data_IF_010127884440
#
_entry.id   IF_010127884440
#
_cell.length_a   1.000
_cell.length_b   1.000
_cell.length_c   1.000
_cell.angle_alpha   90.00
_cell.angle_beta   90.00
_cell.angle_gamma   90.00
#
_symmetry.space_group_name_H-M   'P 1'
#
loop_
_entity.id
_entity.type
_entity.pdbx_description
1 polymer ?
#
# COMPACT_ATOMS: atom_id res chain seq x y z
N UNK A 1 -18.69 -2.39 -0.39
CA UNK A 1 -18.45 -1.29 0.43
C UNK A 1 -19.84 0.06 0.00
N UNK A 2 -20.01 0.59 0.67
CA UNK A 2 -21.34 1.87 0.46
C UNK A 2 -20.16 3.02 0.13
N UNK A 3 -20.53 4.04 -1.04
CA UNK A 3 -19.56 5.14 -0.91
C UNK A 3 -20.44 6.02 -0.49
N UNK A 4 -19.31 6.92 0.14
CA UNK A 4 -19.49 8.67 0.64
C UNK A 4 -19.72 9.71 -0.07
N UNK A 5 -20.99 9.71 -1.18
CA UNK A 5 -20.68 10.62 -2.39
C UNK A 5 -20.66 12.28 -1.35
N UNK A 6 -21.06 12.43 -0.55
CA UNK A 6 -21.44 13.60 0.14
C UNK A 6 -20.15 13.90 1.24
N UNK A 7 -18.90 12.69 1.35
CA UNK A 7 -17.94 13.11 2.03
C UNK A 7 -17.13 14.23 1.68
N UNK A 8 -16.41 15.30 2.15
CA UNK A 8 -15.55 16.39 2.07
C UNK A 8 -14.68 17.01 3.70
N UNK A 9 -13.47 17.25 3.04
CA UNK A 9 -12.91 18.04 4.29
C UNK A 9 -13.70 19.47 4.73
N UNK A 10 -13.97 19.65 5.06
CA UNK A 10 -14.57 20.88 6.21
C UNK A 10 -13.76 21.59 7.86
N UNK A 11 -12.06 22.14 7.20
CA UNK A 11 -11.53 22.72 8.68
C UNK A 11 -10.66 21.29 8.73
N UNK A 12 -11.00 21.02 9.90
CA UNK A 12 -10.08 19.59 10.68
C UNK A 12 -10.87 18.79 10.47
N UNK A 13 -12.33 18.67 9.87
CA UNK A 13 -13.09 17.68 10.19
C UNK A 13 -13.30 16.94 8.57
N UNK A 14 -13.19 15.64 8.40
CA UNK A 14 -13.72 15.36 7.32
C UNK A 14 -15.50 15.34 7.71
N UNK A 15 -16.37 15.19 6.67
CA UNK A 15 -17.74 15.57 7.17
C UNK A 15 -18.84 15.35 5.72
N UNK A 16 -19.85 14.38 6.13
CA UNK A 16 -20.97 13.84 5.49
C UNK A 16 -22.50 14.01 5.42
N UNK A 17 -23.08 13.85 4.96
CA UNK A 17 -24.61 13.39 5.06
C UNK A 17 -24.74 12.51 5.21
N UNK A 18 -26.09 11.99 6.02
CA UNK A 18 -27.13 11.10 6.60
C UNK A 18 -27.23 10.33 5.25
N UNK A 19 -26.50 8.73 5.27
CA UNK A 19 -26.71 8.19 4.08
C UNK A 19 -27.76 6.95 4.80
N UNK A 20 -29.07 6.82 4.43
CA UNK A 20 -30.15 5.77 4.52
C UNK A 20 -29.62 4.74 3.67
N UNK A 21 -28.93 3.49 3.86
CA UNK A 21 -29.11 2.64 2.85
C UNK A 21 -30.49 1.76 2.31
N UNK A 22 -30.76 1.84 0.75
CA UNK A 22 -31.62 1.23 0.37
C UNK A 22 -31.22 -0.46 0.11
N UNK A 23 -32.08 -1.13 0.50
CA UNK A 23 -31.70 -2.09 -0.55
C UNK A 23 -31.60 -2.23 -2.13
N UNK A 24 -30.82 -2.44 -2.37
CA UNK A 24 -30.04 -2.40 -4.04
C UNK A 24 -29.50 -1.22 -3.98
N UNK A 25 -28.77 -0.46 -3.09
CA UNK A 25 -27.86 0.53 -3.06
C UNK A 25 -26.43 -0.03 -3.83
N UNK A 26 -25.76 0.72 -4.44
CA UNK A 26 -24.51 -0.33 -5.35
C UNK A 26 -23.63 -0.43 -4.81
N UNK A 27 -23.08 -1.53 -4.22
CA UNK A 27 -22.09 -2.31 -3.64
C UNK A 27 -20.57 -2.10 -4.22
N UNK A 28 -20.09 -1.09 -4.02
CA UNK A 28 -18.77 -1.16 -4.52
C UNK A 28 -17.75 -2.07 -3.90
N UNK A 29 -17.00 -2.49 -4.77
CA UNK A 29 -15.68 -3.89 -4.82
C UNK A 29 -14.54 -2.61 -4.69
N UNK A 30 -14.14 -3.39 -3.89
CA UNK A 30 -12.65 -2.32 -3.43
C UNK A 30 -11.34 -2.95 -4.65
N UNK A 31 -10.89 -2.14 -5.12
CA UNK A 31 -9.67 -2.80 -6.54
C UNK A 31 -8.98 -3.86 -5.36
N UNK A 32 -8.44 -4.63 -6.54
CA UNK A 32 -7.23 -5.65 -5.76
C UNK A 32 -6.22 -4.96 -5.18
N UNK A 33 -5.43 -5.60 -4.35
CA UNK A 33 -4.02 -4.93 -3.87
C UNK A 33 -4.50 -3.55 -3.46
N UNK A 34 -5.72 -3.34 -3.03
CA UNK A 34 -5.98 -1.75 -2.78
C UNK A 34 -4.79 -1.43 -1.51
N UNK A 35 -4.87 -2.36 -0.22
CA UNK A 35 -3.69 -1.99 0.45
C UNK A 35 -2.44 -1.95 0.03
N UNK A 36 -2.07 -2.16 -1.19
CA UNK A 36 -0.67 -1.91 -1.65
C UNK A 36 -0.55 -0.59 -2.55
N UNK A 37 -1.34 -0.28 -2.75
CA UNK A 37 -1.76 1.00 -3.78
C UNK A 37 -1.83 2.48 -3.29
N UNK A 38 -3.85 2.85 -3.74
CA UNK A 38 -4.20 3.19 -3.15
C UNK A 38 -4.05 4.23 -1.73
N UNK A 39 -4.33 2.57 -0.72
CA UNK A 39 -3.71 3.03 0.84
C UNK A 39 -2.66 3.48 0.98
N UNK A 40 -1.77 2.91 0.54
CA UNK A 40 -0.36 3.35 0.91
C UNK A 40 0.40 4.51 0.20
N UNK A 41 -0.36 5.20 -0.78
CA UNK A 41 0.24 6.20 -1.43
C UNK A 41 -0.83 7.75 -1.15
N UNK A 42 -2.16 7.02 0.01
CA UNK A 42 -2.65 8.10 0.45
C UNK A 42 -1.74 8.50 1.73
N UNK A 43 -1.85 10.27 1.68
CA UNK A 43 -1.58 10.88 2.93
C UNK A 43 -2.15 11.27 3.69
N UNK A 44 -2.56 10.80 4.93
CA UNK A 44 -2.99 10.95 6.11
C UNK A 44 -3.28 12.52 6.57
N UNK A 45 -2.49 13.12 5.80
CA UNK A 45 -2.59 14.67 6.58
C UNK A 45 -3.46 15.23 5.54
N UNK A 46 -3.71 14.80 4.18
CA UNK A 46 -4.67 14.96 3.18
C UNK A 46 -5.97 14.71 3.48
N UNK A 47 -6.43 15.96 4.15
CA UNK A 47 -7.98 15.08 4.39
C UNK A 47 -9.01 15.16 3.10
N UNK A 48 -8.66 16.02 2.27
CA UNK A 48 -9.49 16.28 0.83
C UNK A 48 -8.72 15.03 -0.25
N UNK A 49 -7.88 14.54 -0.12
CA UNK A 49 -7.33 13.28 -0.57
C UNK A 49 -8.48 11.98 0.07
N UNK A 50 -8.63 12.27 1.69
CA UNK A 50 -9.10 10.99 2.23
C UNK A 50 -10.33 11.16 2.05
N UNK A 51 -11.21 12.59 1.81
CA UNK A 51 -12.67 12.44 1.92
C UNK A 51 -13.07 11.79 0.56
N UNK A 52 -12.18 12.30 -1.19
CA UNK A 52 -11.90 11.60 -1.92
C UNK A 52 -12.39 9.90 -2.09
N UNK A 53 -11.20 9.24 -1.29
CA UNK A 53 -11.11 7.78 -1.09
C UNK A 53 -12.37 7.48 -0.61
N UNK A 54 -13.03 8.28 0.64
CA UNK A 54 -14.44 7.62 1.34
C UNK A 54 -15.87 7.93 0.54
N UNK A 55 -15.91 8.86 -0.05
CA UNK A 55 -16.55 8.94 -1.81
C UNK A 55 -16.77 8.14 -2.73
N UNK A 56 -15.20 7.64 -2.54
CA UNK A 56 -15.41 6.77 -3.97
C UNK A 56 -15.70 5.11 -3.15
N UNK A 57 -14.82 4.93 -1.82
CA UNK A 57 -15.39 3.48 -1.51
C UNK A 57 -16.13 2.86 -0.45
N UNK A 58 -15.90 4.09 0.54
CA UNK A 58 -16.80 4.23 1.66
C UNK A 58 -16.43 4.64 3.03
N UNK A 59 -16.59 4.53 4.22
CA UNK A 59 -16.12 5.09 5.53
C UNK A 59 -15.11 4.73 5.85
N UNK A 60 -14.24 5.79 5.59
CA UNK A 60 -13.00 5.34 6.85
C UNK A 60 -13.69 5.42 8.03
N UNK A 61 -13.27 3.97 8.91
CA UNK A 61 -13.39 3.36 10.10
C UNK A 61 -12.43 2.77 10.48
N UNK A 62 -12.53 3.22 12.18
CA UNK A 62 -11.40 2.70 12.96
C UNK A 62 -12.05 2.40 14.61
N UNK A 63 -11.36 2.50 15.30
CA UNK A 63 -11.19 2.28 16.84
C UNK A 63 -10.38 2.43 17.63
N UNK A 64 -10.05 3.57 18.43
CA UNK A 64 -8.53 3.90 19.42
C UNK A 64 -8.34 3.22 20.41
N UNK A 65 -9.81 2.42 20.62
CA UNK A 65 -9.28 0.58 21.49
C UNK A 65 -9.00 -0.32 20.53
N UNK A 66 -8.62 0.17 19.47
CA UNK A 66 -7.46 -1.23 18.81
C UNK A 66 -6.08 -0.82 18.68
N UNK A 67 -5.45 0.71 19.13
CA UNK A 67 -4.19 1.15 18.95
C UNK A 67 -3.24 0.80 20.01
N UNK A 68 -2.34 0.26 20.09
CA UNK A 68 -1.13 0.16 20.85
C UNK A 68 -0.81 1.20 21.34
N UNK A 69 -1.67 2.33 22.28
CA UNK A 69 -0.58 4.03 22.36
C UNK A 69 -0.42 4.05 24.21
N UNK A 70 -0.26 4.83 24.19
CA UNK A 70 0.47 4.65 25.92
C UNK A 70 -0.83 5.34 26.47
N UNK A 71 -0.94 5.79 27.37
CA UNK A 71 -2.05 6.09 28.25
C UNK A 71 -2.52 7.82 28.14
N UNK A 72 -1.69 8.30 27.74
CA UNK A 72 -2.29 9.79 27.40
C UNK A 72 -2.85 9.97 26.24
N UNK A 73 -1.51 9.71 25.46
CA UNK A 73 -2.10 9.04 23.63
C UNK A 73 -3.95 8.70 23.84
N UNK A 74 -4.03 7.28 23.95
CA UNK A 74 -5.34 6.89 24.18
C UNK A 74 -6.57 7.68 24.63
N UNK A 75 -5.88 8.18 25.99
CA UNK A 75 -7.50 9.23 26.90
C UNK A 75 -7.82 10.16 25.53
N UNK A 76 -6.77 10.72 24.96
CA UNK A 76 -7.28 12.10 23.92
C UNK A 76 -7.76 11.87 23.38
N UNK A 77 -6.92 10.08 22.11
CA UNK A 77 -7.90 10.27 21.28
C UNK A 77 -9.13 9.65 21.35
N UNK A 78 -9.12 8.87 22.38
CA UNK A 78 -10.67 8.20 23.27
C UNK A 78 -11.54 9.76 23.18
N UNK A 79 -10.76 10.62 23.60
CA UNK A 79 -12.12 12.65 24.02
C UNK A 79 -12.46 12.62 22.61
N UNK A 80 -11.35 12.58 21.60
CA UNK A 80 -11.39 13.58 20.45
C UNK A 80 -12.56 12.23 19.62
N UNK A 81 -12.49 11.18 19.57
CA UNK A 81 -13.67 9.92 19.09
C UNK A 81 -14.88 10.20 19.51
N UNK A 82 -14.73 10.32 20.76
CA UNK A 82 -16.29 10.58 21.48
C UNK A 82 -16.79 12.22 21.04
N UNK A 83 -15.90 13.08 19.98
CA UNK A 83 -15.73 14.34 20.19
C UNK A 83 -17.35 14.58 18.85
N UNK A 84 -18.28 15.04 19.18
CA UNK A 84 -19.29 15.41 18.20
C UNK A 84 -18.80 16.62 17.61
N UNK A 85 -18.79 16.76 15.78
CA UNK A 85 -19.27 18.18 15.52
C UNK A 85 -19.88 18.91 15.67
N UNK A 86 -19.59 20.03 15.87
CA UNK A 86 -21.41 21.15 16.14
C UNK A 86 -22.30 20.85 15.06
N UNK A 87 -22.05 21.59 14.12
CA UNK A 87 -23.17 21.88 13.18
C UNK A 87 -23.53 20.16 12.43
N UNK A 88 -22.65 18.96 12.42
CA UNK A 88 -22.60 17.60 11.46
C UNK A 88 -22.90 16.43 12.67
N UNK A 89 -22.92 16.48 14.11
CA UNK A 89 -23.02 15.54 14.77
C UNK A 89 -21.97 14.46 14.73
N UNK A 90 -22.76 13.17 14.53
CA UNK A 90 -21.89 12.30 14.52
C UNK A 90 -21.43 11.85 12.81
N UNK A 91 -22.03 12.67 11.62
CA UNK A 91 -21.68 12.33 10.60
C UNK A 91 -20.72 13.10 10.05
N UNK A 92 -19.16 13.26 11.03
CA UNK A 92 -17.67 13.71 10.90
C UNK A 92 -16.77 12.74 11.52
N UNK A 93 -15.58 12.71 10.75
CA UNK A 93 -14.36 12.35 11.60
C UNK A 93 -13.37 13.34 11.66
N UNK A 94 -12.59 13.36 12.87
CA UNK A 94 -11.88 14.66 13.20
C UNK A 94 -10.48 13.91 12.11
N UNK A 95 -9.91 15.25 11.81
CA UNK A 95 -8.18 15.04 11.17
C UNK A 95 -7.37 14.58 11.89
N UNK A 96 -7.23 14.57 13.32
CA UNK A 96 -5.81 13.58 13.96
C UNK A 96 -5.88 12.35 14.10
N UNK A 97 -8.03 11.75 14.48
CA UNK A 97 -8.18 10.66 14.26
C UNK A 97 -8.21 10.15 12.85
N UNK A 98 -8.44 10.49 11.96
CA UNK A 98 -7.91 10.54 10.09
C UNK A 98 -6.46 9.73 9.96
N UNK A 99 -5.39 10.83 10.61
CA UNK A 99 -4.02 10.45 10.21
C UNK A 99 -3.75 9.41 11.19
N UNK A 100 -4.10 9.09 12.83
CA UNK A 100 -3.88 8.16 13.54
C UNK A 100 -4.20 6.95 13.12
N UNK A 101 -5.57 6.65 11.79
CA UNK A 101 -6.08 5.06 11.82
C UNK A 101 -4.96 4.90 10.22
N UNK A 102 -4.95 5.61 9.83
CA UNK A 102 -4.54 5.62 8.37
C UNK A 102 -2.96 5.29 8.47
N UNK A 103 -1.91 6.12 9.43
CA UNK A 103 -0.88 6.15 9.74
C UNK A 103 -0.98 5.05 10.02
N UNK A 104 -1.30 4.74 11.53
CA UNK A 104 -1.63 3.16 11.90
C UNK A 104 -1.29 1.93 10.65
N UNK A 105 -2.89 1.89 10.47
CA UNK A 105 -2.92 1.05 9.55
C UNK A 105 -1.80 0.73 8.01
N UNK A 106 -1.04 1.90 7.67
CA UNK A 106 0.17 2.41 6.73
C UNK A 106 1.55 1.38 7.50
N UNK A 107 1.75 1.76 8.68
CA UNK A 107 2.55 1.01 9.56
C UNK A 107 2.36 -0.95 9.57
N UNK A 108 1.44 -1.02 9.53
CA UNK A 108 1.33 -2.58 10.21
C UNK A 108 1.13 -2.83 8.94
N UNK A 109 0.81 -2.29 7.42
CA UNK A 109 1.34 -3.29 6.15
C UNK A 109 2.35 -3.08 6.00
N UNK A 110 3.27 -1.76 6.15
CA UNK A 110 4.61 -1.77 6.09
C UNK A 110 5.51 -3.06 7.16
N UNK A 111 5.23 -3.53 8.19
CA UNK A 111 5.57 -4.40 9.15
C UNK A 111 5.34 -5.35 8.37
N UNK A 112 4.03 -5.98 7.75
CA UNK A 112 3.86 -7.16 6.85
C UNK A 112 4.41 -7.31 5.52
N UNK A 113 5.04 -5.98 4.91
CA UNK A 113 5.79 -6.07 4.28
C UNK A 113 7.26 -6.53 4.04
N UNK A 114 7.71 -6.32 5.40
CA UNK A 114 9.15 -6.40 5.62
C UNK A 114 9.58 -8.14 6.35
N UNK A 115 8.17 -8.50 6.94
CA UNK A 115 7.97 -9.77 7.02
C UNK A 115 8.42 -10.91 5.45
N UNK A 116 8.04 -10.20 4.78
CA UNK A 116 8.13 -11.37 3.69
C UNK A 116 8.88 -10.95 2.88
N UNK A 117 10.29 -10.57 3.64
CA UNK A 117 11.63 -10.63 2.80
C UNK A 117 12.34 -10.88 3.89
N UNK A 118 13.56 -11.81 3.58
CA UNK A 118 14.79 -11.97 4.77
C UNK A 118 15.44 -10.77 5.31
N UNK A 119 15.39 -10.95 6.12
CA UNK A 119 15.77 -9.89 7.09
C UNK A 119 15.42 -8.08 6.98
N UNK A 120 14.19 -8.53 6.67
CA UNK A 120 13.30 -7.09 6.40
C UNK A 120 13.16 -6.39 7.44
N UNK A 121 12.65 -7.29 8.61
CA UNK A 121 11.99 -6.84 9.85
C UNK A 121 13.23 -6.16 10.56
N UNK A 122 14.38 -6.72 10.46
CA UNK A 122 15.33 -6.10 11.21
C UNK A 122 15.75 -4.56 10.41
N UNK A 123 15.88 -4.84 8.91
CA UNK A 123 16.06 -3.54 8.47
C UNK A 123 15.04 -2.40 8.41
N UNK A 124 13.66 -2.84 8.73
CA UNK A 124 12.90 -1.60 9.20
C UNK A 124 13.26 -1.10 10.86
N UNK A 125 13.55 -2.04 11.30
CA UNK A 125 13.96 -1.73 12.43
C UNK A 125 15.10 -1.42 13.40
N UNK A 126 16.31 -1.43 12.31
CA UNK A 126 17.55 -0.68 12.17
C UNK A 126 17.30 0.73 12.15
N UNK A 127 16.48 1.30 10.99
CA UNK A 127 16.05 2.35 10.39
C UNK A 127 15.76 3.29 11.25
N UNK A 128 14.77 2.74 12.25
CA UNK A 128 14.36 3.54 13.89
C UNK A 128 15.17 3.56 14.80
N UNK A 129 15.95 2.73 15.30
CA UNK A 129 16.57 2.46 16.44
C UNK A 129 17.85 3.13 16.33
N UNK A 130 18.18 4.39 16.58
CA UNK A 130 19.37 4.85 16.71
C UNK A 130 19.49 5.19 17.93
N UNK A 131 20.77 5.76 17.98
CA UNK A 131 21.17 6.30 19.46
C UNK A 131 20.34 7.38 19.71
N UNK A 132 19.85 8.09 19.31
CA UNK A 132 19.14 9.26 19.64
C UNK A 132 17.41 8.72 20.32
N UNK A 133 17.13 8.05 19.39
CA UNK A 133 15.77 6.98 20.26
C UNK A 133 15.90 6.47 21.23
N UNK A 134 17.23 5.89 21.67
CA UNK A 134 17.51 5.13 22.61
C UNK A 134 17.68 6.46 23.91
N UNK A 135 18.22 7.03 23.84
CA UNK A 135 18.39 8.32 24.42
C UNK A 135 17.35 8.84 25.28
N UNK A 136 16.39 9.31 24.21
CA UNK A 136 14.69 9.65 24.54
C UNK A 136 14.01 8.70 25.08
N UNK A 137 14.40 6.97 24.92
CA UNK A 137 13.71 6.50 25.50
C UNK A 137 14.15 6.29 26.98
N UNK A 138 15.61 6.14 27.40
CA UNK A 138 16.01 5.99 28.32
C UNK A 138 15.81 7.10 29.24
N UNK A 139 15.63 8.72 29.09
CA UNK A 139 15.06 9.82 29.72
C UNK A 139 13.61 9.30 29.55
N UNK A 140 12.90 9.17 29.13
CA UNK A 140 11.34 8.54 29.34
C UNK A 140 10.86 8.02 30.48
N UNK A 141 11.78 7.36 30.75
CA UNK A 141 12.06 5.77 31.89
C UNK A 141 13.34 6.34 32.96
N UNK A 142 13.37 7.44 33.10
CA UNK A 142 14.31 7.26 34.25
C UNK A 142 14.03 7.54 35.57
N UNK A 143 12.38 6.88 35.75
CA UNK A 143 11.88 6.67 37.27
C UNK A 143 12.20 4.82 37.00
N UNK A 144 12.63 4.20 36.48
CA UNK A 144 12.93 2.58 36.67
C UNK A 144 14.15 2.53 37.17
N UNK A 145 14.74 1.60 37.95
CA UNK A 145 15.86 1.43 39.04
C UNK A 145 17.08 0.96 38.18
N UNK A 146 16.85 0.22 36.98
CA UNK A 146 17.71 -0.38 35.55
C UNK A 146 17.13 0.63 34.46
N UNK A 147 18.56 1.18 33.85
CA UNK A 147 18.28 1.75 32.59
C UNK A 147 17.28 0.76 31.39
N UNK A 148 16.64 1.37 30.84
CA UNK A 148 15.45 0.61 30.40
C UNK A 148 15.23 1.51 28.92
N UNK A 149 15.50 1.45 27.14
CA UNK A 149 15.96 0.17 27.53
C UNK A 149 17.30 0.36 27.87
N UNK A 150 18.31 -0.66 28.24
CA UNK A 150 19.70 -1.13 28.47
C UNK A 150 20.29 -0.71 27.42
N UNK A 151 20.30 -1.15 25.97
CA UNK A 151 20.93 -0.81 24.83
C UNK A 151 20.62 -0.96 23.44
N UNK A 152 20.96 -0.33 22.51
CA UNK A 152 20.54 0.07 21.52
C UNK A 152 20.15 -1.35 20.90
N UNK A 153 20.83 -2.73 20.96
CA UNK A 153 20.24 -4.09 20.54
C UNK A 153 19.28 -5.04 21.03
N UNK A 154 18.86 -4.48 22.67
CA UNK A 154 17.55 -4.05 23.28
C UNK A 154 16.36 -3.72 22.89
N UNK A 155 16.83 -2.32 22.59
CA UNK A 155 15.76 -1.70 22.03
C UNK A 155 15.30 -1.86 20.70
N UNK A 156 15.91 -2.15 19.85
CA UNK A 156 15.48 -3.30 19.07
C UNK A 156 14.56 -4.09 18.71
N UNK A 157 14.86 -5.25 20.01
CA UNK A 157 14.24 -6.03 20.19
C UNK A 157 12.54 -5.68 20.96
N UNK A 158 12.59 -4.94 21.45
CA UNK A 158 11.71 -4.01 22.18
C UNK A 158 10.65 -3.83 20.92
N UNK A 159 11.54 -2.54 19.65
CA UNK A 159 10.46 -2.20 18.51
C UNK A 159 10.10 -3.57 17.84
N UNK A 160 10.91 -4.65 17.57
CA UNK A 160 10.05 -5.75 16.48
C UNK A 160 9.15 -5.85 17.33
N UNK A 161 8.76 -6.85 18.97
CA UNK A 161 8.56 -6.91 19.49
C UNK A 161 6.55 -6.17 19.58
N UNK A 162 6.93 -4.91 19.90
CA UNK A 162 6.14 -3.80 19.64
C UNK A 162 5.53 -3.61 18.21
N UNK A 163 6.30 -4.15 16.84
CA UNK A 163 5.63 -3.73 15.20
C UNK A 163 4.90 -5.47 15.11
N UNK A 164 5.11 -6.25 15.67
CA UNK A 164 4.78 -7.71 15.63
C UNK A 164 3.11 -7.32 16.42
N UNK A 165 2.97 -7.00 17.35
CA UNK A 165 2.44 -6.74 18.91
C UNK A 165 1.13 -6.16 17.63
N UNK A 166 1.59 -4.64 17.16
CA UNK A 166 0.79 -3.74 17.07
C UNK A 166 0.03 -4.47 15.25
N UNK A 167 0.90 -4.96 14.20
CA UNK A 167 -0.10 -5.97 13.27
C UNK A 167 -0.79 -6.86 13.78
N UNK A 168 -0.52 -7.71 14.75
CA UNK A 168 -1.55 -8.53 15.35
C UNK A 168 -2.87 -8.17 15.83
N UNK A 169 -2.52 -7.24 17.01
CA UNK A 169 -3.31 -6.15 17.67
C UNK A 169 -4.87 -6.05 16.44
N UNK A 170 -4.08 -4.75 15.61
CA UNK A 170 -4.74 -4.04 14.28
C UNK A 170 -5.75 -5.25 12.94
N UNK A 171 -5.12 -6.17 12.78
CA UNK A 171 -5.46 -7.27 12.25
C UNK A 171 -6.32 -7.43 12.64
N UNK A 172 -6.83 -8.06 14.40
CA UNK A 172 -7.93 -8.51 15.19
C UNK A 172 -8.64 -7.91 15.37
N UNK A 173 -8.66 -6.36 15.19
CA UNK A 173 -9.64 -5.84 15.68
C UNK A 173 -10.08 -5.36 13.64
N UNK A 174 -10.24 -5.31 12.94
CA UNK A 174 -9.81 -4.77 11.43
C UNK A 174 -10.80 -5.55 11.20
N UNK A 175 -10.42 -6.98 11.31
CA UNK A 175 -11.21 -8.57 11.07
C UNK A 175 -12.47 -8.81 11.78
N UNK A 176 -12.70 -8.07 13.56
CA UNK A 176 -13.74 -8.44 13.89
C UNK A 176 -15.11 -8.33 13.47
N UNK A 177 -15.32 -7.07 12.43
CA UNK A 177 -16.87 -7.39 11.91
C UNK A 177 -16.69 -8.73 10.56
N UNK A 178 -16.28 -9.44 10.41
CA UNK A 178 -16.09 -10.46 10.09
C UNK A 178 -16.51 -11.74 10.88
N UNK A 179 -15.99 -11.68 11.88
CA UNK A 179 -16.14 -12.73 12.71
C UNK A 179 -17.70 -12.99 12.91
N UNK A 180 -17.78 -14.83 13.11
CA UNK A 180 -19.08 -15.20 13.24
C UNK A 180 -20.16 -14.48 14.33
N UNK A 181 -21.23 -14.04 13.80
CA UNK A 181 -22.40 -13.51 14.21
C UNK A 181 -24.01 -13.21 13.65
N UNK A 182 -25.12 -12.67 14.37
CA UNK A 182 -26.11 -13.14 13.86
C UNK A 182 -26.32 -12.22 13.01
N UNK A 183 -26.72 -12.68 11.38
CA UNK A 183 -27.07 -11.63 10.53
C UNK A 183 -26.20 -12.09 9.32
N UNK A 184 -26.50 -11.48 7.96
CA UNK A 184 -25.32 -11.10 7.33
C UNK A 184 -24.40 -10.16 7.13
N UNK A 185 -23.55 -10.47 6.29
CA UNK A 185 -22.17 -9.62 5.85
C UNK A 185 -22.48 -8.19 5.83
N UNK A 186 -23.86 -7.91 4.65
CA UNK A 186 -23.99 -7.12 4.84
C UNK A 186 -24.93 -5.97 6.10
N UNK A 187 -24.92 -6.46 6.96
CA UNK A 187 -25.70 -5.97 8.31
C UNK A 187 -24.24 -5.49 8.94
N UNK A 188 -23.14 -5.62 8.70
CA UNK A 188 -22.17 -5.81 9.79
C UNK A 188 -21.20 -4.21 9.39
N UNK A 189 -21.94 -3.64 8.60
CA UNK A 189 -20.99 -2.09 8.07
C UNK A 189 -19.62 -2.22 7.71
N UNK A 190 -19.09 -3.29 6.95
CA UNK A 190 -17.28 -3.13 6.96
C UNK A 190 -17.04 -1.44 6.84
N UNK A 191 -15.89 -1.11 7.57
CA UNK A 191 -15.38 0.02 7.16
C UNK A 191 -14.59 0.15 6.16
N UNK A 192 -13.38 0.80 5.60
CA UNK A 192 -12.78 0.88 4.16
C UNK A 192 -11.19 0.22 5.26
N UNK A 193 -11.23 0.27 6.71
CA UNK A 193 -10.00 -0.01 7.37
C UNK A 193 -10.13 -1.74 6.99
N UNK A 194 -11.25 -2.00 7.61
CA UNK A 194 -11.88 -3.69 7.57
C UNK A 194 -11.74 -4.47 6.38
N UNK A 195 -11.84 -3.59 5.51
CA UNK A 195 -11.99 -4.44 4.02
C UNK A 195 -10.74 -4.17 3.41
N UNK A 196 -9.85 -3.26 3.51
CA UNK A 196 -8.11 -3.47 3.61
C UNK A 196 -7.49 -4.42 4.18
N UNK A 197 -7.52 -4.62 5.30
CA UNK A 197 -7.43 -5.46 6.23
C UNK A 197 -7.82 -7.06 5.87
N UNK A 198 -9.16 -7.04 5.34
CA UNK A 198 -9.40 -8.54 4.50
C UNK A 198 -8.97 -9.19 3.56
N UNK A 199 -8.55 -8.13 2.69
CA UNK A 199 -7.85 -8.32 1.93
C UNK A 199 -6.14 -8.74 2.10
N UNK A 200 -5.55 -7.99 3.19
CA UNK A 200 -4.14 -8.48 3.72
C UNK A 200 -4.55 -9.79 3.95
N UNK A 201 -4.86 -10.34 5.10
CA UNK A 201 -5.54 -11.31 5.52
C UNK A 201 -5.70 -12.46 4.19
N UNK A 202 -6.57 -12.56 3.85
CA UNK A 202 -6.69 -13.38 2.25
C UNK A 202 -5.13 -13.44 1.66
N UNK A 203 -4.01 -12.76 1.42
CA UNK A 203 -3.02 -12.49 1.02
C UNK A 203 -1.86 -13.40 2.32
N UNK A 204 -2.06 -13.17 3.03
CA UNK A 204 -1.26 -14.00 4.24
C UNK A 204 -2.11 -15.43 4.42
N UNK A 205 -3.12 -15.52 4.07
CA UNK A 205 -3.64 -17.03 4.22
C UNK A 205 -3.15 -17.92 2.87
N UNK A 206 -3.20 -17.11 1.50
CA UNK A 206 -2.77 -17.75 0.53
C UNK A 206 -1.69 -17.97 0.59
N UNK A 207 -0.93 -17.40 1.20
CA UNK A 207 0.73 -17.08 1.31
C UNK A 207 1.14 -16.20 0.01
N UNK A 208 0.71 -15.60 -0.34
CA UNK A 208 0.70 -14.83 -1.75
C UNK A 208 2.23 -14.41 -1.76
N UNK A 209 2.74 -14.45 -2.95
CA UNK A 209 4.02 -13.85 -2.90
C UNK A 209 4.02 -12.52 -3.55
N UNK A 210 4.45 -11.44 -2.58
CA UNK A 210 4.64 -10.13 -2.87
C UNK A 210 5.86 -9.69 -4.15
N UNK A 211 5.87 -8.45 -5.08
CA UNK A 211 6.81 -8.68 -6.11
C UNK A 211 6.59 -7.26 -6.34
N UNK A 212 7.82 -6.76 -6.60
CA UNK A 212 7.87 -5.23 -6.96
C UNK A 212 7.44 -5.12 -8.20
N UNK A 213 7.17 -4.05 -9.19
CA UNK A 213 7.21 -3.82 -10.23
C UNK A 213 8.27 -3.58 -10.66
N UNK A 214 8.56 -4.13 -12.07
CA UNK A 214 9.38 -4.10 -13.43
C UNK A 214 9.87 -2.94 -14.44
N UNK A 215 8.28 -1.87 -13.92
CA UNK A 215 8.93 -0.65 -14.20
C UNK A 215 9.67 0.22 -13.71
N UNK A 216 10.76 0.95 -14.41
CA UNK A 216 11.69 1.45 -13.77
C UNK A 216 10.95 2.66 -13.56
N UNK A 217 9.67 3.12 -13.39
CA UNK A 217 9.36 4.46 -12.71
C UNK A 217 8.13 3.98 -11.85
N UNK A 218 7.84 2.45 -11.20
CA UNK A 218 6.85 2.29 -10.94
C UNK A 218 6.98 1.76 -8.94
N UNK A 219 8.00 0.45 -9.35
CA UNK A 219 8.55 0.17 -8.00
C UNK A 219 7.88 -0.27 -7.03
N UNK A 220 5.95 -0.61 -7.55
CA UNK A 220 5.23 -0.55 -6.34
C UNK A 220 5.23 -1.82 -6.24
N UNK A 221 5.25 -1.95 -4.78
CA UNK A 221 4.65 -3.64 -4.62
C UNK A 221 3.05 -4.20 -5.10
N UNK A 222 2.98 -5.17 -5.22
CA UNK A 222 1.97 -5.94 -5.80
C UNK A 222 1.44 -7.29 -5.59
N UNK A 223 0.47 -8.21 -5.97
CA UNK A 223 0.77 -9.45 -5.64
C UNK A 223 0.09 -9.90 -6.89
N UNK A 224 -0.88 -9.55 -7.70
CA UNK A 224 -1.54 -9.75 -8.67
C UNK A 224 -1.60 -8.62 -9.94
N UNK A 225 -1.36 -9.06 -11.23
CA UNK A 225 -1.60 -7.99 -11.96
C UNK A 225 -2.83 -7.33 -12.63
N UNK A 226 -3.45 -6.01 -12.33
CA UNK A 226 -4.66 -5.84 -12.17
C UNK A 226 -5.07 -5.32 -14.03
N UNK A 227 -6.45 -5.52 -14.20
CA UNK A 227 -6.75 -5.28 -14.98
C UNK A 227 -6.63 -6.06 -16.84
N UNK A 228 -6.27 -7.25 -16.54
CA UNK A 228 -5.84 -8.72 -17.04
C UNK A 228 -6.79 -9.77 -17.10
N UNK A 229 -7.35 -10.16 -16.17
CA UNK A 229 -8.34 -11.41 -15.56
C UNK A 229 -9.65 -10.13 -16.15
N UNK A 230 -10.55 -10.77 -17.12
CA UNK A 230 -11.96 -10.71 -17.19
C UNK A 230 -12.45 -11.71 -16.09
N UNK A 231 -12.18 -13.18 -16.37
CA UNK A 231 -12.97 -13.86 -15.47
C UNK A 231 -11.98 -14.43 -13.78
N UNK A 232 -11.59 -13.17 -13.43
CA UNK A 232 -10.98 -13.73 -12.18
C UNK A 232 -9.55 -15.11 -12.12
N UNK A 233 -9.10 -15.28 -13.34
CA UNK A 233 -8.02 -16.14 -13.52
C UNK A 233 -6.76 -15.32 -13.33
N UNK A 234 -6.38 -14.88 -11.78
CA UNK A 234 -5.36 -14.10 -12.19
C UNK A 234 -3.65 -15.36 -12.28
N UNK A 235 -3.06 -15.09 -12.74
CA UNK A 235 -1.66 -15.98 -13.59
C UNK A 235 -1.01 -14.70 -11.97
N UNK A 236 -0.72 -16.32 -11.38
CA UNK A 236 0.28 -16.05 -10.03
C UNK A 236 1.85 -16.21 -10.18
N UNK A 237 2.55 -16.68 -11.39
CA UNK A 237 3.27 -16.85 -11.90
C UNK A 237 3.89 -16.24 -13.24
N UNK A 238 4.83 -15.48 -13.57
CA UNK A 238 5.55 -14.79 -14.84
C UNK A 238 4.66 -13.72 -14.34
N UNK A 239 4.17 -12.84 -13.50
CA UNK A 239 3.68 -11.47 -13.65
C UNK A 239 5.17 -10.67 -13.35
N UNK A 240 5.34 -9.80 -13.81
CA UNK A 240 6.47 -8.68 -13.94
C UNK A 240 6.10 -7.64 -13.81
N UNK A 241 4.90 -6.82 -13.72
CA UNK A 241 4.40 -5.44 -13.74
C UNK A 241 2.73 -5.33 -13.03
N UNK A 242 2.46 -4.78 -12.15
CA UNK A 242 1.34 -4.15 -11.48
C UNK A 242 -0.02 -3.79 -12.30
N UNK A 243 0.72 -3.71 -13.37
CA UNK A 243 -0.84 -3.05 -14.10
C UNK A 243 -0.32 -3.79 -15.92
N UNK A 244 -0.91 -3.31 -16.61
CA UNK A 244 -0.96 -3.51 -18.34
C UNK A 244 -0.05 -1.98 -18.39
N UNK A 245 -0.51 -1.15 -18.08
CA UNK A 245 -0.06 0.15 -18.52
C UNK A 245 1.41 0.43 -17.72
N UNK A 246 1.81 -0.55 -17.08
CA UNK A 246 3.24 -0.49 -16.69
C UNK A 246 3.89 -1.24 -17.54
N UNK A 247 3.59 -2.23 -18.18
CA UNK A 247 3.91 -3.38 -18.94
C UNK A 247 3.98 -2.32 -20.36
N UNK A 248 3.16 -1.76 -20.96
CA UNK A 248 3.17 -1.21 -22.21
C UNK A 248 4.26 -0.55 -21.87
N UNK A 249 4.04 0.84 -20.97
CA UNK A 249 5.13 2.11 -20.91
C UNK A 249 6.59 1.51 -20.99
N UNK A 250 7.10 -0.06 -20.13
CA UNK A 250 8.45 -0.17 -19.85
C UNK A 250 8.47 -0.83 -21.88
N UNK A 251 7.86 -1.63 -22.34
CA UNK A 251 7.86 -1.96 -23.47
C UNK A 251 8.61 -1.38 -24.51
N UNK A 252 7.38 0.25 -24.09
CA UNK A 252 7.91 1.37 -25.26
C UNK A 252 9.09 1.61 -24.98
N UNK A 253 9.67 1.97 -23.67
CA UNK A 253 10.92 2.32 -23.47
C UNK A 253 12.28 1.58 -23.99
N UNK A 254 11.87 0.39 -23.61
CA UNK A 254 12.65 -0.90 -24.55
C UNK A 254 12.90 -0.53 -25.88
N UNK A 255 12.18 -0.21 -26.11
CA UNK A 255 11.67 -0.22 -27.78
C UNK A 255 12.32 1.35 -28.65
N UNK A 256 11.95 2.23 -27.41
CA UNK A 256 12.89 3.38 -28.17
C UNK A 256 14.74 3.54 -27.62
N UNK A 257 14.79 2.73 -26.59
CA UNK A 257 16.34 2.45 -26.54
C UNK A 257 16.89 1.43 -27.72
N UNK A 258 16.38 0.10 -28.01
CA UNK A 258 16.77 -0.70 -29.34
C UNK A 258 16.82 -0.03 -30.61
N UNK A 259 15.53 1.14 -30.46
CA UNK A 259 16.05 2.07 -31.83
C UNK A 259 16.92 3.21 -31.60
N UNK A 260 17.24 3.66 -30.63
CA UNK A 260 18.79 5.01 -30.49
C UNK A 260 19.96 4.10 -30.16
N UNK A 261 20.08 2.36 -29.94
CA UNK A 261 21.25 1.59 -29.75
C UNK A 261 21.61 1.00 -31.99
N UNK A 262 20.37 1.35 -31.73
CA UNK A 262 20.50 0.24 -33.51
C UNK A 262 20.55 1.74 -34.60
N UNK A 263 20.84 3.00 -33.99
CA UNK A 263 20.72 4.11 -34.88
C UNK A 263 22.34 4.60 -34.23
N UNK A 264 22.89 4.40 -33.35
CA UNK A 264 24.30 4.73 -33.20
C UNK A 264 25.21 3.71 -33.61
N UNK A 265 24.84 2.39 -34.28
CA UNK A 265 26.04 1.36 -34.29
C UNK A 265 26.17 2.17 -35.78
N UNK A 266 27.21 2.46 -35.88
CA UNK A 266 28.25 2.75 -37.47
C UNK A 266 28.17 1.98 -38.06
N UNK A 267 27.33 2.22 -39.67
CA UNK A 267 27.05 1.21 -40.56
C UNK A 267 28.82 1.00 -40.95
N UNK A 268 29.23 -0.83 -40.22
CA UNK A 268 30.11 -1.50 -40.72
C UNK A 268 30.44 -1.70 -42.00
N UNK A 269 29.66 -1.70 -42.33
CA UNK A 269 30.02 -1.31 -44.45
C UNK A 269 30.84 -0.66 -44.62
N UNK A 270 32.11 -1.19 -44.77
CA UNK A 270 33.40 -1.82 -45.58
C UNK A 270 32.91 -1.41 -47.35
N UNK A 271 33.71 -0.34 -47.60
CA UNK A 271 33.02 -0.01 -49.16
C UNK A 271 33.74 -0.68 -50.53
N UNK A 272 34.19 -1.63 -49.79
CA UNK A 272 34.92 -2.69 -50.59
C UNK A 272 34.11 -4.32 -50.80
N UNK A 273 33.06 -4.07 -50.30
CA UNK A 273 31.67 -5.44 -51.07
C UNK A 273 31.13 -5.05 -52.45
N UNK A 274 31.44 -3.72 -52.85
CA UNK A 274 30.87 -3.52 -53.80
C UNK A 274 31.98 -3.83 -55.22
N UNK A 275 32.77 -3.89 -54.74
CA UNK A 275 33.69 -4.36 -55.89
C UNK A 275 33.63 -5.80 -56.34
N UNK A 276 33.39 -6.92 -55.22
CA UNK A 276 33.66 -8.13 -55.50
C UNK A 276 32.25 -8.54 -56.20
N UNK A 277 31.36 -8.33 -56.08
CA UNK A 277 29.90 -8.43 -57.04
C UNK A 277 30.35 -7.84 -59.09
N UNK A 278 30.48 -6.90 -58.70
CA UNK A 278 30.93 -6.05 -60.06
C UNK A 278 31.87 -7.01 -60.69
N UNK A 279 33.18 -7.92 -60.10
CA UNK A 279 34.08 -8.52 -60.98
C UNK A 279 33.38 -10.13 -61.20
N UNK A 280 32.31 -10.55 -60.30
CA UNK A 280 32.06 -11.95 -60.55
C UNK A 280 30.81 -11.72 -61.94
N UNK A 281 30.36 -10.56 -62.14
CA UNK A 281 29.39 -10.35 -63.49
C UNK A 281 30.22 -9.91 -64.35
N UNK A 282 31.55 -10.19 -64.53
CA UNK A 282 32.67 -10.15 -66.26
C UNK A 282 33.01 -11.56 -66.24
N UNK A 283 33.29 -12.69 -65.97
CA UNK A 283 33.85 -14.14 -65.69
C UNK A 283 32.27 -14.46 -66.71
N UNK A 284 30.99 -14.93 -66.62
CA UNK A 284 30.24 -15.41 -66.81
C UNK A 284 29.96 -15.07 -68.64
N UNK A 285 30.60 -14.36 -68.93
CA UNK A 285 29.93 -13.81 -70.23
C UNK A 285 31.05 -14.14 -71.52
N UNK A 286 31.88 -14.50 -71.13
CA UNK A 286 32.96 -15.50 -72.13
C UNK A 286 33.52 -17.41 -71.69
N UNK A 287 32.11 -17.99 -72.08
CA UNK A 287 32.59 -19.40 -72.76
C UNK A 287 31.74 -19.53 -73.87
N UNK A 288 32.71 -20.59 -74.84
CA UNK A 288 32.44 -20.86 -76.15
C UNK A 288 31.32 -22.05 -76.36
#
# INVERSE_FOLDING_TARGET
MSPLASARAEGEWIVWSPQVRSPGDGTMALPEDFYLREFMELDPTNLDAVAAMMRTYGQLGGSVGSLSLDVEEHERYTELEDRLHPKHGPFALHGELTELFVSQAQEVITTWLALRREGGLDALVEAEGTEEELTLWQAANSDSEDLWPRDLAHMRELLLELKIGNLRSTLNSALKPFSIGIGGLEDRYPTLLAVTFLQLYNHLAENATIRTCANETCHRSFVRQRGRAEYGQNRTTGIKYCTRECARAQAQREHRRRRKTAATQPDTRTPNDDQAVLASRKDKKNRP
#
